data_IF_274343003092
#
_entry.id   IF_274343003092
#
_cell.length_a   1.000
_cell.length_b   1.000
_cell.length_c   1.000
_cell.angle_alpha   90.00
_cell.angle_beta   90.00
_cell.angle_gamma   90.00
#
_symmetry.space_group_name_H-M   'P 1'
#
loop_
_entity.id
_entity.type
_entity.pdbx_description
1 polymer ?
#
# COMPACT_ATOMS: atom_id res chain seq x y z
N UNK A 1 6.59 21.76 5.24
CA UNK A 1 7.23 20.75 5.97
C UNK A 1 6.55 19.41 5.29
N UNK A 2 5.22 19.54 4.85
CA UNK A 2 4.94 18.52 4.09
C UNK A 2 5.39 17.93 2.55
N UNK A 3 5.65 19.24 1.65
CA UNK A 3 6.27 19.05 0.40
C UNK A 3 7.95 18.43 0.40
N UNK A 4 8.64 19.20 1.01
CA UNK A 4 10.13 18.41 1.30
C UNK A 4 9.94 16.87 1.67
N UNK A 5 9.12 16.65 2.56
CA UNK A 5 8.84 15.23 2.96
C UNK A 5 8.97 14.64 1.81
N UNK A 6 7.71 14.32 1.36
CA UNK A 6 7.08 14.03 0.09
C UNK A 6 8.60 13.38 -1.14
N UNK A 7 8.92 14.91 -1.19
CA UNK A 7 9.54 14.89 -2.11
C UNK A 7 11.23 14.33 -1.86
N UNK A 8 11.66 14.30 -0.40
CA UNK A 8 12.60 13.52 0.00
C UNK A 8 12.37 11.41 -0.03
N UNK A 9 10.87 11.25 -0.17
CA UNK A 9 10.63 10.18 -0.01
C UNK A 9 10.50 9.60 -1.67
N UNK A 10 10.12 10.29 -2.43
CA UNK A 10 10.28 10.13 -4.26
C UNK A 10 11.60 10.07 -4.39
N UNK A 11 12.50 10.92 -3.91
CA UNK A 11 14.03 11.07 -4.12
C UNK A 11 14.11 9.22 -3.46
N UNK A 12 14.20 9.08 -2.95
CA UNK A 12 14.47 7.87 -2.02
C UNK A 12 14.00 6.41 -2.62
N UNK A 13 12.67 6.42 -3.06
CA UNK A 13 11.98 5.38 -3.99
C UNK A 13 12.74 5.29 -5.29
N UNK A 14 13.30 6.35 -6.03
CA UNK A 14 13.84 6.46 -7.25
C UNK A 14 14.98 6.39 -7.13
N UNK A 15 15.57 6.37 -5.95
CA UNK A 15 17.57 5.72 -5.63
C UNK A 15 17.01 4.13 -5.75
N UNK A 16 16.04 3.67 -4.21
CA UNK A 16 16.19 2.21 -4.37
C UNK A 16 15.78 1.87 -5.80
N UNK A 17 14.59 2.26 -6.74
CA UNK A 17 14.76 1.47 -7.89
C UNK A 17 15.83 1.34 -9.10
N UNK A 18 16.65 2.55 -8.97
CA UNK A 18 17.94 2.47 -9.71
C UNK A 18 18.67 1.39 -9.13
N UNK A 19 19.06 1.15 -7.84
CA UNK A 19 19.81 0.05 -7.00
C UNK A 19 19.63 -1.16 -7.57
N UNK A 20 17.87 -1.22 -7.08
CA UNK A 20 17.67 -2.54 -7.87
C UNK A 20 17.73 -2.83 -9.04
N UNK A 21 17.01 -2.30 -9.82
CA UNK A 21 17.61 -2.57 -11.30
C UNK A 21 18.76 -3.00 -11.30
N UNK A 22 19.64 -2.33 -11.19
CA UNK A 22 21.29 -2.68 -11.37
C UNK A 22 21.94 -3.79 -10.92
N UNK A 23 21.11 -4.60 -9.96
CA UNK A 23 21.47 -5.39 -9.03
C UNK A 23 20.83 -6.50 -9.81
N UNK A 24 20.00 -6.38 -10.43
CA UNK A 24 19.12 -7.67 -11.32
C UNK A 24 20.22 -8.23 -12.15
N UNK A 25 19.90 -9.49 -12.80
CA UNK A 25 20.60 -10.59 -13.57
C UNK A 25 20.14 -9.88 -15.20
N UNK A 26 21.06 -10.03 -15.84
CA UNK A 26 21.19 -9.90 -17.50
C UNK A 26 19.98 -10.23 -17.78
N UNK A 27 19.39 -11.56 -17.41
CA UNK A 27 18.16 -12.53 -17.68
C UNK A 27 17.62 -11.24 -17.60
N UNK A 28 17.04 -10.95 -16.60
CA UNK A 28 15.90 -10.05 -15.83
C UNK A 28 15.97 -8.65 -16.91
N UNK A 29 17.18 -8.18 -17.03
CA UNK A 29 17.26 -7.33 -17.89
C UNK A 29 16.76 -7.47 -19.07
N UNK A 30 17.24 -8.37 -19.81
CA UNK A 30 16.55 -8.60 -21.10
C UNK A 30 14.90 -8.93 -21.06
N UNK A 31 14.65 -10.02 -20.38
CA UNK A 31 12.96 -9.64 -20.22
C UNK A 31 12.38 -8.71 -19.96
N UNK A 32 12.58 -7.51 -19.39
CA UNK A 32 12.40 -6.16 -18.78
C UNK A 32 12.36 -5.03 -19.89
N UNK A 33 13.77 -5.10 -21.08
CA UNK A 33 13.84 -4.31 -22.11
C UNK A 33 13.10 -4.87 -23.16
N UNK A 34 12.56 -6.55 -23.37
CA UNK A 34 12.17 -7.12 -24.18
C UNK A 34 10.44 -6.28 -23.94
N UNK A 35 9.26 -6.03 -23.19
CA UNK A 35 8.33 -5.24 -22.66
C UNK A 35 8.38 -3.57 -23.49
N UNK A 36 9.34 -3.67 -23.44
CA UNK A 36 9.55 -2.07 -24.26
C UNK A 36 10.06 -1.99 -25.73
N UNK A 37 9.92 -3.08 -26.07
CA UNK A 37 9.90 -3.72 -27.87
C UNK A 37 9.27 -2.82 -28.48
N UNK A 38 9.13 -2.29 -29.42
CA UNK A 38 8.32 -1.67 -30.58
C UNK A 38 6.90 -2.58 -30.71
N UNK A 39 7.31 -4.00 -30.84
CA UNK A 39 5.99 -4.58 -31.42
C UNK A 39 5.77 -5.16 -30.16
N UNK A 40 5.90 -5.67 -29.18
CA UNK A 40 5.35 -6.32 -27.68
C UNK A 40 3.93 -5.38 -27.33
N UNK A 41 3.30 -6.23 -27.08
CA UNK A 41 1.84 -5.57 -26.87
C UNK A 41 1.48 -6.24 -25.37
N UNK A 42 2.09 -6.72 -24.41
CA UNK A 42 2.02 -7.12 -23.35
C UNK A 42 1.83 -6.40 -22.04
N UNK A 43 2.73 -4.93 -22.24
CA UNK A 43 2.24 -3.54 -21.89
C UNK A 43 0.48 -2.80 -21.69
N UNK A 44 -0.02 -3.92 -22.63
CA UNK A 44 -1.07 -3.09 -22.67
C UNK A 44 -2.47 -3.69 -21.82
N UNK A 45 -2.18 -5.03 -20.81
CA UNK A 45 -2.77 -5.41 -19.94
C UNK A 45 -1.81 -6.45 -18.90
N UNK A 46 -2.30 -6.15 -17.59
CA UNK A 46 -1.76 -6.54 -16.19
C UNK A 46 -1.05 -8.08 -16.81
N UNK A 47 -0.08 -7.95 -16.05
CA UNK A 47 0.25 -9.74 -16.18
C UNK A 47 -0.36 -10.56 -15.20
N UNK A 48 -1.18 -11.55 -15.41
CA UNK A 48 -2.26 -12.41 -14.90
C UNK A 48 -1.98 -13.17 -13.96
N UNK A 49 -0.28 -13.45 -13.75
CA UNK A 49 0.60 -13.72 -12.71
C UNK A 49 0.92 -13.07 -11.52
N UNK A 50 0.45 -11.76 -11.72
CA UNK A 50 1.28 -10.86 -10.80
C UNK A 50 -0.01 -11.19 -9.57
N UNK A 51 0.73 -10.57 -8.33
CA UNK A 51 -0.74 -10.52 -7.01
C UNK A 51 -1.63 -9.13 -7.73
N UNK A 52 -2.56 -9.30 -7.40
CA UNK A 52 -3.83 -8.11 -7.66
C UNK A 52 -2.94 -6.21 -7.33
N UNK A 53 -3.07 -5.49 -8.33
CA UNK A 53 -2.62 -4.27 -8.08
C UNK A 53 -3.16 -3.51 -6.75
N UNK A 54 -4.46 -4.11 -6.57
CA UNK A 54 -5.47 -3.07 -5.61
C UNK A 54 -6.00 -4.20 -4.98
N UNK A 55 -5.35 -4.65 -3.99
CA UNK A 55 -6.14 -5.87 -3.10
C UNK A 55 -6.91 -5.02 -2.16
N UNK A 56 -7.85 -5.58 -1.52
CA UNK A 56 -8.57 -4.77 -0.54
C UNK A 56 -7.36 -4.83 0.66
N UNK A 57 -8.14 -3.36 1.69
CA UNK A 57 -6.99 -3.51 2.36
C UNK A 57 -8.17 -2.65 3.67
N UNK A 58 -7.71 -2.67 4.97
CA UNK A 58 -8.41 -2.24 6.22
C UNK A 58 -8.27 -0.64 5.87
N UNK A 59 -9.40 0.30 6.38
CA UNK A 59 -9.68 1.12 6.52
C UNK A 59 -8.39 1.82 7.11
N UNK A 60 -7.92 3.20 7.16
CA UNK A 60 -7.22 3.71 7.22
C UNK A 60 -5.83 3.44 6.57
N UNK A 61 -5.91 2.05 5.96
CA UNK A 61 -4.46 1.67 5.07
C UNK A 61 -4.75 2.23 3.36
N UNK A 62 -3.79 2.80 3.08
CA UNK A 62 -3.66 2.85 1.51
C UNK A 62 -2.71 2.31 0.71
N UNK A 63 -3.30 2.23 -0.36
CA UNK A 63 -2.23 1.46 -1.71
C UNK A 63 -2.61 1.91 -2.73
N UNK A 64 -1.60 2.48 -3.09
CA UNK A 64 -1.32 3.18 -4.37
C UNK A 64 0.35 3.36 -5.18
N UNK A 65 0.25 3.71 -6.75
CA UNK A 65 1.88 3.48 -7.33
C UNK A 65 2.95 5.00 -6.44
N UNK A 66 3.82 4.44 -6.36
CA UNK A 66 5.20 4.86 -6.38
C UNK A 66 5.92 5.85 -7.24
N UNK A 67 5.56 7.50 -7.27
CA UNK A 67 5.86 8.44 -8.43
C UNK A 67 7.40 8.32 -8.49
N UNK A 68 7.89 8.27 -7.29
CA UNK A 68 9.69 7.88 -7.27
C UNK A 68 10.15 6.91 -8.17
N UNK A 69 9.41 5.82 -7.62
CA UNK A 69 9.58 4.65 -8.94
C UNK A 69 9.31 4.63 -10.34
N UNK A 70 8.15 5.09 -10.60
CA UNK A 70 7.23 5.29 -11.91
C UNK A 70 8.43 6.44 -12.76
N UNK A 71 8.82 7.45 -12.16
CA UNK A 71 9.96 7.88 -12.78
C UNK A 71 11.65 7.77 -12.71
N UNK A 72 12.09 6.72 -12.09
CA UNK A 72 12.76 5.93 -11.90
C UNK A 72 13.30 4.80 -13.27
N UNK A 73 11.98 4.32 -13.18
CA UNK A 73 11.57 3.36 -14.34
C UNK A 73 11.82 4.30 -15.65
N UNK A 74 11.19 5.08 -15.79
CA UNK A 74 11.48 5.36 -17.07
C UNK A 74 12.98 6.47 -17.43
N UNK A 75 13.65 6.79 -16.10
CA UNK A 75 15.27 7.03 -16.75
C UNK A 75 15.95 5.84 -16.82
N UNK A 76 15.58 4.93 -16.18
CA UNK A 76 16.94 3.69 -16.29
C UNK A 76 16.57 2.45 -17.35
N UNK A 77 15.10 2.17 -17.53
CA UNK A 77 14.43 0.92 -18.05
C UNK A 77 14.82 2.18 -19.76
N UNK A 78 15.69 1.14 -20.28
CA UNK A 78 16.21 1.37 -21.67
C UNK A 78 14.48 1.58 -22.62
N UNK A 79 13.83 2.11 -23.74
CA UNK A 79 13.06 2.21 -24.30
C UNK A 79 11.39 2.54 -23.76
N UNK A 80 11.86 2.46 -22.26
CA UNK A 80 10.28 2.73 -21.52
C UNK A 80 9.59 4.14 -21.64
N UNK A 81 10.71 4.86 -21.84
CA UNK A 81 9.92 6.04 -21.93
C UNK A 81 9.19 6.23 -23.13
N UNK A 82 9.98 5.83 -24.51
CA UNK A 82 9.45 6.06 -25.62
C UNK A 82 7.89 5.07 -26.04
N UNK A 83 8.08 3.65 -25.16
CA UNK A 83 6.59 3.26 -25.29
C UNK A 83 5.69 3.27 -24.27
N UNK A 84 5.96 4.52 -23.20
CA UNK A 84 5.24 5.22 -22.35
C UNK A 84 4.74 6.58 -23.01
N UNK A 85 5.40 6.97 -24.25
CA UNK A 85 4.55 8.08 -24.71
C UNK A 85 3.83 7.42 -26.04
N UNK A 86 4.16 6.04 -26.74
CA UNK A 86 3.34 5.76 -27.72
C UNK A 86 2.16 4.87 -27.09
N UNK A 87 2.25 4.73 -25.85
CA UNK A 87 0.71 3.67 -25.76
C UNK A 87 -0.17 5.11 -24.66
N UNK A 88 0.49 6.21 -24.39
CA UNK A 88 -0.22 7.10 -23.55
C UNK A 88 -0.56 8.64 -24.47
N UNK A 89 -1.67 9.03 -24.72
CA UNK A 89 -2.71 8.44 -24.11
C UNK A 89 -4.10 7.51 -25.28
N UNK A 90 -3.43 6.87 -26.09
CA UNK A 90 -3.73 6.29 -27.01
C UNK A 90 -4.30 4.95 -27.24
N UNK A 91 -3.36 4.06 -25.88
CA UNK A 91 -4.33 2.70 -25.66
C UNK A 91 -5.12 2.55 -24.18
N UNK A 92 -3.85 3.25 -23.16
CA UNK A 92 -3.82 3.16 -21.96
C UNK A 92 -3.94 4.52 -20.66
N UNK A 93 -4.49 4.78 -20.23
CA UNK A 93 -4.53 5.76 -19.31
C UNK A 93 -2.36 5.40 -18.39
N UNK A 94 -2.54 6.90 -17.68
CA UNK A 94 -0.75 6.67 -17.26
C UNK A 94 -1.03 5.33 -15.77
N UNK A 95 -2.24 5.04 -15.28
CA UNK A 95 -2.33 4.64 -14.18
C UNK A 95 -2.26 3.06 -14.80
N UNK A 96 -3.17 2.81 -16.15
CA UNK A 96 -3.15 1.47 -16.35
C UNK A 96 -1.38 1.29 -17.19
N UNK A 97 -1.10 2.22 -17.43
CA UNK A 97 0.08 1.65 -18.40
C UNK A 97 1.31 1.42 -16.91
N UNK A 98 1.29 2.06 -15.73
CA UNK A 98 2.44 1.58 -14.79
C UNK A 98 1.84 0.33 -14.05
N UNK A 99 0.78 0.01 -13.92
CA UNK A 99 -0.17 -1.45 -13.34
C UNK A 99 0.87 -2.44 -14.25
N UNK A 100 0.18 -2.31 -15.24
CA UNK A 100 0.77 -3.02 -16.75
C UNK A 100 2.15 -3.32 -16.78
N UNK A 101 3.07 -2.20 -16.66
CA UNK A 101 4.65 -2.32 -16.55
C UNK A 101 4.90 -2.94 -15.30
N UNK A 102 4.57 -2.60 -14.04
CA UNK A 102 5.11 -3.40 -12.57
C UNK A 102 4.73 -4.17 -12.53
N UNK A 103 3.29 -5.31 -12.78
CA UNK A 103 3.14 -6.21 -12.68
C UNK A 103 3.84 -7.66 -13.99
N UNK A 104 4.25 -7.14 -14.56
CA UNK A 104 5.02 -7.98 -15.59
C UNK A 104 6.57 -8.00 -14.81
N UNK A 105 7.30 -6.82 -14.75
CA UNK A 105 8.76 -6.91 -14.15
C UNK A 105 8.43 -7.42 -12.92
N UNK A 106 7.32 -7.29 -11.63
CA UNK A 106 7.44 -8.16 -10.29
C UNK A 106 7.02 -9.51 -10.97
N UNK A 107 6.89 -10.32 -12.17
CA UNK A 107 6.77 -11.90 -12.10
C UNK A 107 8.15 -11.99 -13.00
N UNK A 108 8.54 -11.40 -13.55
CA UNK A 108 10.40 -11.50 -13.95
C UNK A 108 11.39 -11.44 -12.76
N UNK A 109 11.20 -10.54 -12.12
CA UNK A 109 11.50 -10.55 -10.88
C UNK A 109 11.97 -11.95 -10.13
N UNK A 110 10.41 -12.09 -9.84
CA UNK A 110 9.95 -13.45 -9.04
C UNK A 110 10.63 -14.82 -9.83
N UNK A 111 10.61 -14.77 -11.18
CA UNK A 111 11.21 -16.07 -11.61
C UNK A 111 12.78 -15.91 -11.75
N UNK A 112 13.38 -14.94 -12.17
CA UNK A 112 15.11 -14.63 -12.63
C UNK A 112 15.73 -14.53 -11.02
N UNK A 113 14.79 -13.94 -9.87
CA UNK A 113 15.86 -13.82 -8.35
C UNK A 113 15.18 -13.59 -7.24
N UNK A 114 14.43 -14.87 -6.93
CA UNK A 114 13.52 -14.90 -6.21
C UNK A 114 13.59 -14.25 -4.54
N UNK A 115 14.98 -14.58 -4.45
CA UNK A 115 15.68 -14.12 -3.42
C UNK A 115 15.43 -12.31 -3.06
N UNK A 116 15.77 -11.83 -4.31
CA UNK A 116 15.66 -10.23 -4.16
C UNK A 116 14.34 -9.70 -4.27
N UNK A 117 13.07 -11.00 -5.06
CA UNK A 117 11.86 -9.83 -4.18
C UNK A 117 11.62 -10.21 -2.81
N UNK A 118 11.95 -11.56 -2.12
CA UNK A 118 11.56 -11.77 -0.99
C UNK A 118 12.25 -10.64 0.03
N UNK A 119 13.22 -10.17 -0.36
CA UNK A 119 13.90 -8.89 0.48
C UNK A 119 13.34 -7.94 0.14
N UNK A 120 13.16 -7.31 -1.24
CA UNK A 120 12.12 -6.26 -1.17
C UNK A 120 10.50 -5.65 -0.53
N UNK A 121 10.03 -7.44 -0.51
CA UNK A 121 8.35 -7.01 0.45
C UNK A 121 8.59 -7.42 1.33
N UNK A 122 10.14 -8.11 2.40
CA UNK A 122 10.42 -7.63 3.63
C UNK A 122 10.85 -5.93 4.04
N UNK A 123 11.49 -5.69 3.04
CA UNK A 123 12.09 -3.99 3.40
C UNK A 123 10.99 -3.21 3.23
N UNK A 124 10.03 -3.40 2.31
CA UNK A 124 8.46 -2.28 1.93
C UNK A 124 7.52 -2.31 3.53
N UNK A 125 7.69 -3.26 3.83
CA UNK A 125 7.06 -3.82 5.12
C UNK A 125 7.15 -3.06 6.64
N UNK A 126 8.52 -3.52 6.78
CA UNK A 126 9.52 -2.82 7.88
C UNK A 126 9.71 -1.39 7.93
N UNK A 127 9.70 -0.69 7.16
CA UNK A 127 10.58 1.14 7.08
C UNK A 127 9.58 2.09 6.27
N UNK A 128 8.55 1.89 5.59
CA UNK A 128 7.56 2.45 5.15
C UNK A 128 5.95 1.98 5.73
N UNK A 129 5.98 1.74 6.83
CA UNK A 129 4.78 1.04 7.40
C UNK A 129 3.27 2.01 7.19
N UNK A 130 4.46 3.99 7.59
CA UNK A 130 3.45 4.57 7.85
C UNK A 130 3.90 6.03 6.92
N UNK A 131 2.56 6.44 6.02
CA UNK A 131 3.21 7.18 5.38
C UNK A 131 1.83 8.42 5.16
N UNK A 132 1.83 9.76 4.68
CA UNK A 132 0.88 10.31 4.28
C UNK A 132 0.11 10.51 2.53
N UNK A 133 -1.04 10.03 2.59
CA UNK A 133 -1.38 10.28 1.14
C UNK A 133 -2.44 11.61 0.75
N UNK A 134 -1.67 12.19 0.05
CA UNK A 134 -2.50 13.96 0.07
C UNK A 134 -3.99 14.07 -1.13
N UNK A 135 -4.25 12.88 -1.57
CA UNK A 135 -5.01 12.69 -2.54
C UNK A 135 -6.70 13.10 -2.13
N UNK A 136 -7.20 13.68 -2.60
CA UNK A 136 -9.04 14.10 -1.84
C UNK A 136 -9.64 12.76 -1.66
N UNK A 137 -9.97 12.62 -1.04
CA UNK A 137 -10.56 11.42 -0.07
C UNK A 137 -9.57 10.47 0.29
N UNK A 138 -8.25 10.59 0.68
CA UNK A 138 -7.08 10.01 1.40
C UNK A 138 -7.19 9.42 2.66
N UNK A 139 -7.64 10.57 3.64
CA UNK A 139 -8.60 10.28 4.97
C UNK A 139 -10.24 9.40 4.84
N UNK A 140 -9.20 8.16 4.59
CA UNK A 140 -10.23 6.94 4.71
C UNK A 140 -11.09 6.24 6.57
N UNK A 141 -10.92 7.25 7.02
CA UNK A 141 -11.59 7.31 8.48
C UNK A 141 -12.31 8.21 8.51
N UNK A 142 -12.37 9.55 8.59
CA UNK A 142 -13.07 10.70 8.84
C UNK A 142 -14.77 10.27 7.98
N UNK A 143 -14.82 10.47 6.69
CA UNK A 143 -15.81 9.79 6.40
C UNK A 143 -16.93 8.37 6.53
N UNK A 144 -15.74 7.29 7.11
CA UNK A 144 -16.05 6.22 7.26
C UNK A 144 -16.89 6.66 8.96
N UNK A 145 -16.18 7.34 9.67
CA UNK A 145 -16.62 7.38 11.13
C UNK A 145 -17.77 8.57 11.08
N UNK A 146 -17.68 9.55 9.98
CA UNK A 146 -19.16 10.39 9.90
C UNK A 146 -20.08 9.30 10.02
N UNK A 147 -20.32 8.43 8.73
CA UNK A 147 -21.06 7.39 8.27
C UNK A 147 -21.17 6.16 9.47
N UNK A 148 -21.10 5.83 10.46
CA UNK A 148 -21.28 4.76 11.65
C UNK A 148 -22.34 5.65 12.49
N UNK A 149 -23.18 4.12 12.65
CA UNK A 149 -24.42 4.67 13.57
C UNK A 149 -23.82 4.31 14.90
N UNK A 150 -24.74 4.87 15.74
CA UNK A 150 -24.17 5.29 17.32
C UNK A 150 -23.67 3.61 17.73
N UNK A 151 -24.69 3.01 17.46
CA UNK A 151 -24.16 1.44 18.43
C UNK A 151 -22.52 0.73 18.01
N UNK A 152 -22.59 1.11 15.97
CA UNK A 152 -21.06 0.67 15.90
C UNK A 152 -20.07 1.75 16.23
N UNK A 153 -20.44 3.35 16.28
CA UNK A 153 -19.25 4.16 17.40
C UNK A 153 -19.32 3.55 19.11
N UNK A 154 -20.07 3.15 19.47
CA UNK A 154 -19.74 2.60 20.83
C UNK A 154 -19.35 1.47 20.66
N UNK A 155 -19.17 0.14 19.74
CA UNK A 155 -18.53 -0.57 19.56
C UNK A 155 -17.15 -0.28 19.36
N UNK A 156 -16.71 0.41 18.67
CA UNK A 156 -15.19 1.17 18.47
C UNK A 156 -14.57 1.89 19.87
N UNK A 157 -15.50 2.78 20.84
CA UNK A 157 -15.15 2.88 21.50
C UNK A 157 -14.83 2.55 22.78
N UNK A 158 -15.53 1.06 23.05
CA UNK A 158 -15.23 -0.38 23.56
C UNK A 158 -13.73 -0.67 23.72
N UNK A 159 -13.33 -1.06 22.22
CA UNK A 159 -12.17 -1.11 21.77
C UNK A 159 -11.03 -0.47 22.62
N UNK A 160 -11.27 0.76 22.76
CA UNK A 160 -10.55 1.83 23.31
C UNK A 160 -10.54 1.85 25.22
N UNK A 161 -11.33 1.01 25.99
CA UNK A 161 -11.77 0.70 27.03
C UNK A 161 -10.50 0.27 27.89
N UNK A 162 -10.33 0.98 29.27
CA UNK A 162 -9.21 0.55 30.10
C UNK A 162 -9.17 -0.85 30.51
N UNK A 163 -9.86 -1.77 30.33
CA UNK A 163 -9.99 -3.16 30.56
C UNK A 163 -10.15 -4.65 29.43
N UNK A 164 -10.11 -3.71 28.04
CA UNK A 164 -10.37 -3.98 26.89
C UNK A 164 -8.50 -4.65 26.35
N UNK A 165 -8.72 -5.55 26.08
CA UNK A 165 -7.45 -6.46 25.46
C UNK A 165 -7.34 -6.69 24.04
N UNK A 166 -8.22 -6.41 23.55
CA UNK A 166 -8.93 -6.25 21.92
C UNK A 166 -7.58 -5.68 21.51
N UNK A 167 -7.22 -4.66 21.43
CA UNK A 167 -5.78 -4.38 20.15
C UNK A 167 -4.47 -4.50 20.90
N UNK A 168 -4.76 -5.84 21.52
CA UNK A 168 -3.23 -6.22 21.64
C UNK A 168 -3.03 -7.35 20.58
N UNK A 169 -3.80 -7.54 19.85
CA UNK A 169 -3.85 -8.67 18.53
C UNK A 169 -4.90 -8.09 17.38
N UNK A 170 -4.06 -7.89 16.45
CA UNK A 170 -5.29 -7.48 14.92
C UNK A 170 -6.49 -8.60 14.56
N UNK A 171 -7.68 -8.17 14.43
CA UNK A 171 -8.67 -8.79 13.91
C UNK A 171 -8.50 -9.17 12.56
N UNK A 172 -7.41 -9.92 12.42
CA UNK A 172 -8.00 -11.03 10.87
C UNK A 172 -8.85 -11.63 10.52
N UNK A 173 -9.42 -11.94 11.31
CA UNK A 173 -10.45 -13.01 10.84
C UNK A 173 -11.92 -12.29 9.84
N UNK A 174 -11.86 -10.77 10.33
CA UNK A 174 -13.24 -10.38 9.64
C UNK A 174 -12.50 -8.79 9.00
N UNK A 175 -11.58 -8.47 9.03
CA UNK A 175 -10.70 -7.60 7.69
C UNK A 175 -9.72 -8.22 7.00
N UNK A 176 -9.19 -7.49 6.04
CA UNK A 176 -8.32 -8.09 4.74
C UNK A 176 -7.18 -7.83 5.51
N UNK A 177 -6.02 -8.13 5.43
CA UNK A 177 -4.45 -8.24 5.50
C UNK A 177 -4.17 -6.16 5.59
N UNK A 178 -3.67 -5.60 6.39
CA UNK A 178 -2.88 -4.38 6.65
C UNK A 178 -2.20 -4.02 5.75
N UNK A 179 -1.08 -4.97 5.33
CA UNK A 179 0.08 -4.89 4.56
C UNK A 179 -0.30 -6.32 3.29
N UNK A 180 -0.90 -6.05 2.56
CA UNK A 180 -0.93 -7.34 2.01
C UNK A 180 0.37 -7.50 0.60
N UNK A 181 0.55 -8.50 -0.09
CA UNK A 181 1.89 -8.87 -1.19
C UNK A 181 1.18 -7.91 -2.46
N UNK A 182 1.55 -7.06 -2.63
CA UNK A 182 1.54 -6.32 -4.14
C UNK A 182 2.86 -6.29 -4.97
N UNK A 183 2.21 -6.04 -6.45
CA UNK A 183 3.30 -5.71 -7.38
C UNK A 183 4.25 -4.57 -7.38
N UNK A 184 5.30 -4.92 -7.84
CA UNK A 184 6.62 -3.92 -7.50
C UNK A 184 6.36 -2.84 -7.87
N UNK A 185 6.97 -1.20 -7.84
CA UNK A 185 6.52 0.11 -7.96
C UNK A 185 4.61 0.38 -7.46
N UNK A 186 4.36 -0.41 -6.76
CA UNK A 186 2.91 -0.30 -5.86
C UNK A 186 3.74 -0.02 -4.30
N UNK A 187 2.90 1.04 -3.22
CA UNK A 187 3.39 0.99 -2.29
C UNK A 187 1.85 0.76 -1.05
N UNK A 188 1.80 -0.01 -0.16
CA UNK A 188 1.12 0.10 0.79
C UNK A 188 1.27 0.59 2.37
N UNK A 189 0.32 1.29 2.76
CA UNK A 189 1.16 2.69 3.89
C UNK A 189 -0.50 2.44 4.64
N UNK A 190 0.06 2.87 6.08
CA UNK A 190 -1.21 3.24 7.09
C UNK A 190 -1.36 4.60 7.02
N UNK A 191 -2.52 5.27 6.64
CA UNK A 191 -2.23 6.52 6.46
C UNK A 191 -2.00 7.72 7.86
N UNK A 192 -1.01 8.01 7.61
CA UNK A 192 -1.21 9.46 9.07
C UNK A 192 -2.09 10.31 9.22
N UNK A 193 -2.84 10.97 8.23
CA UNK A 193 -4.04 11.69 8.36
C UNK A 193 -5.09 10.95 9.59
N UNK A 194 -5.58 9.64 8.73
CA UNK A 194 -6.49 8.79 9.06
C UNK A 194 -6.23 8.19 10.74
N UNK A 195 -4.70 8.05 10.93
CA UNK A 195 -4.35 7.83 12.55
C UNK A 195 -4.70 9.33 13.45
N UNK A 196 -4.28 10.42 12.78
CA UNK A 196 -4.30 11.31 13.42
C UNK A 196 -5.95 11.56 13.55
N UNK A 197 -6.82 11.79 12.24
CA UNK A 197 -8.09 11.89 12.59
C UNK A 197 -8.50 10.84 13.51
N UNK A 198 -8.47 9.71 13.89
CA UNK A 198 -8.59 8.41 14.78
C UNK A 198 -8.23 8.76 16.02
N UNK A 199 -7.01 9.81 16.56
CA UNK A 199 -6.94 10.06 17.86
C UNK A 199 -7.81 11.30 18.25
N UNK A 200 -8.59 12.43 17.54
CA UNK A 200 -8.98 13.05 17.44
C UNK A 200 -10.89 12.79 17.72
N UNK A 201 -11.11 11.97 17.08
CA UNK A 201 -12.49 11.22 16.89
C UNK A 201 -13.22 10.28 17.73
N UNK A 202 -11.75 9.32 18.52
CA UNK A 202 -12.15 8.44 19.12
C UNK A 202 -12.65 8.31 20.58
N UNK A 203 -13.18 8.50 21.50
CA UNK A 203 -13.11 8.61 23.01
C UNK A 203 -11.83 7.66 23.16
N UNK A 204 -11.11 7.81 24.36
CA UNK A 204 -10.05 6.95 24.72
C UNK A 204 -9.24 6.30 24.15
N UNK A 205 -9.14 6.17 22.76
CA UNK A 205 -8.44 5.87 21.67
C UNK A 205 -6.71 6.86 22.01
N UNK A 206 -6.51 8.04 21.96
CA UNK A 206 -5.08 8.40 22.77
C UNK A 206 -4.76 8.32 24.02
N UNK A 207 -5.32 7.71 24.99
CA UNK A 207 -5.35 7.17 26.16
C UNK A 207 -4.77 5.83 26.14
N UNK A 208 -5.31 5.20 25.48
CA UNK A 208 -4.80 3.49 25.08
C UNK A 208 -3.63 3.58 24.38
N UNK A 209 -3.57 4.11 23.67
CA UNK A 209 -2.41 4.54 22.82
C UNK A 209 -1.48 4.63 23.19
N UNK A 210 -1.15 5.39 24.46
CA UNK A 210 -0.52 6.17 25.32
C UNK A 210 -0.06 4.58 26.38
N UNK A 211 -0.92 4.01 26.93
CA UNK A 211 -0.86 3.07 27.52
C UNK A 211 -0.22 1.39 26.65
N UNK A 212 -0.57 0.98 25.71
CA UNK A 212 0.07 0.37 25.04
C UNK A 212 1.52 0.28 24.59
N UNK A 213 1.71 1.68 23.36
CA UNK A 213 2.58 1.93 23.56
C UNK A 213 3.75 2.77 24.04
N UNK A 214 5.17 2.44 24.15
CA UNK A 214 6.25 1.42 23.89
C UNK A 214 6.22 0.07 24.42
N UNK A 215 4.88 0.21 25.52
CA UNK A 215 5.71 -1.00 26.56
C UNK A 215 4.58 -2.39 26.54
N UNK A 216 3.81 -2.22 25.78
CA UNK A 216 2.99 -3.56 25.40
C UNK A 216 2.97 -3.91 23.59
N UNK A 217 2.67 -2.78 22.96
CA UNK A 217 3.20 -2.82 21.50
C UNK A 217 4.21 -1.79 20.59
N UNK A 218 4.06 -2.32 19.40
CA UNK A 218 4.61 -1.25 18.83
C UNK A 218 3.53 -0.10 18.14
N UNK A 219 3.79 0.74 17.37
CA UNK A 219 3.10 1.92 17.24
C UNK A 219 2.48 0.87 16.04
N UNK A 220 3.17 0.68 15.21
CA UNK A 220 3.01 -0.05 13.74
C UNK A 220 1.81 -1.19 14.16
N UNK A 221 2.11 -1.89 15.38
CA UNK A 221 1.18 -2.88 15.64
C UNK A 221 0.20 -2.74 16.30
N UNK A 222 -0.04 -1.18 16.73
CA UNK A 222 -1.36 -0.70 17.60
C UNK A 222 -2.21 -0.32 16.71
N UNK A 223 -1.65 0.36 15.37
CA UNK A 223 -2.44 0.87 14.06
C UNK A 223 -2.75 -0.38 13.06
N UNK A 224 -2.46 -1.42 13.10
CA UNK A 224 -2.33 -2.61 12.35
C UNK A 224 -3.76 -2.63 13.32
N UNK A 225 -3.54 -3.03 14.42
CA UNK A 225 -4.69 -3.84 15.34
C UNK A 225 -6.07 -2.99 15.12
N UNK A 226 -5.96 -1.50 15.91
CA UNK A 226 -7.15 -0.60 15.45
C UNK A 226 -8.06 -1.09 14.13
N UNK A 227 -7.01 -0.33 13.26
CA UNK A 227 -7.86 -0.36 11.96
C UNK A 227 -8.26 -1.80 11.42
N UNK A 228 -8.07 -3.04 11.52
CA UNK A 228 -8.39 -4.13 11.20
C UNK A 228 -9.37 -4.43 12.26
N UNK A 229 -9.84 -4.13 13.51
CA UNK A 229 -11.08 -4.43 14.55
C UNK A 229 -11.70 -2.85 13.95
N UNK A 230 -11.97 -1.91 13.23
CA UNK A 230 -12.58 -1.32 12.60
C UNK A 230 -13.34 -0.91 11.51
N UNK A 231 -12.04 -1.68 10.37
CA UNK A 231 -13.00 -2.50 9.69
C UNK A 231 -13.83 -3.25 9.86
N UNK A 232 -13.52 -4.56 11.10
CA UNK A 232 -14.74 -5.66 10.88
C UNK A 232 -16.21 -5.03 11.65
N UNK A 233 -15.83 -3.80 12.49
CA UNK A 233 -17.13 -3.05 13.32
C UNK A 233 -17.80 -2.46 11.46
N UNK A 234 -17.61 -1.95 11.02
CA UNK A 234 -17.77 -1.22 9.40
C UNK A 234 -18.33 -2.62 8.69
N UNK A 235 -17.65 -3.27 8.49
CA UNK A 235 -18.28 -4.46 7.33
C UNK A 235 -19.60 -5.20 8.10
N UNK A 236 -20.69 -5.09 7.96
CA UNK A 236 -22.09 -5.50 7.69
C UNK A 236 -21.67 -7.12 7.86
N UNK A 237 -21.77 -7.89 8.77
CA UNK A 237 -21.80 -9.00 9.05
C UNK A 237 -22.62 -9.79 7.86
N UNK A 238 -21.89 -10.35 6.98
CA UNK A 238 -22.20 -11.34 5.75
C UNK A 238 -22.80 -12.62 7.02
N UNK A 239 -23.83 -12.49 7.15
CA UNK A 239 -24.62 -13.41 7.91
C UNK A 239 -26.34 -12.51 8.14
N UNK A 240 -26.99 -12.58 7.10
CA UNK A 240 -28.31 -12.72 7.31
C UNK A 240 -29.16 -13.11 6.19
N UNK A 241 -28.99 -14.64 6.05
CA UNK A 241 -30.04 -15.15 5.14
C UNK A 241 -30.88 -16.05 5.66
N UNK A 242 -31.79 -15.80 6.08
CA UNK A 242 -33.25 -16.01 5.75
C UNK A 242 -33.58 -14.80 5.93
#
# INVERSE_FOLDING_TARGET
>A
MGAEQSAQANAAAATAFKTFYASLPDEAHAQIQALCAKDDVRLLHPNPHAPPPFPAVPIGVTVRLSEGMAAAALATVPRLQRKHYELIPKSLTEMDFWISFFTHVTVIVQQCCPAQMAALAKASGEDNWKGNDTRQSANSFEAVWAALTDAQRAAVVALCARESDALLEPNTAAAPPAFPTLPLGLECFLDETAATAALTHVPGLQKKHYALVPKKLSERAFWTNFFTHLTAVVRPTAGGSV
#
